data_IF_268848877847
#
_entry.id   IF_268848877847
#
_cell.length_a   1.000
_cell.length_b   1.000
_cell.length_c   1.000
_cell.angle_alpha   90.00
_cell.angle_beta   90.00
_cell.angle_gamma   90.00
#
_symmetry.space_group_name_H-M   'P 1'
#
loop_
_entity.id
_entity.type
_entity.pdbx_description
1 polymer ?
2 polymer ?
3 non-polymer ?
4 water ?
#
# COMPACT_ATOMS: atom_id res chain seq x y z
N UNK A 4 15.89 -4.30 -7.01
CA UNK A 4 14.90 -4.69 -8.02
C UNK A 4 13.90 -3.55 -8.26
N UNK A 5 13.75 -3.16 -9.52
CA UNK A 5 13.02 -1.95 -9.87
C UNK A 5 11.51 -2.15 -9.75
N UNK A 6 10.84 -1.14 -9.21
CA UNK A 6 9.39 -1.17 -9.12
C UNK A 6 8.76 -0.97 -10.50
N UNK A 7 8.00 -1.95 -10.97
CA UNK A 7 7.35 -1.77 -12.28
C UNK A 7 6.09 -0.93 -12.19
N UNK A 8 5.44 -0.85 -11.01
CA UNK A 8 4.25 -0.04 -10.88
C UNK A 8 4.64 1.43 -10.87
N UNK A 9 3.75 2.27 -11.37
CA UNK A 9 3.81 3.69 -11.10
C UNK A 9 3.04 3.98 -9.82
N UNK A 10 3.60 4.86 -8.99
CA UNK A 10 2.96 5.28 -7.75
C UNK A 10 2.74 6.77 -7.80
N UNK A 11 1.52 7.21 -7.43
CA UNK A 11 1.26 8.64 -7.29
C UNK A 11 0.49 8.86 -6.00
N UNK A 12 1.10 9.47 -4.97
CA UNK A 12 2.47 9.95 -4.87
C UNK A 12 3.40 8.74 -4.73
N UNK A 13 4.69 8.97 -4.93
CA UNK A 13 5.68 7.91 -4.88
C UNK A 13 6.56 7.95 -3.65
N UNK A 14 6.53 9.02 -2.87
CA UNK A 14 7.49 9.15 -1.79
C UNK A 14 6.83 9.61 -0.50
N UNK A 15 5.86 10.52 -0.57
CA UNK A 15 5.26 11.08 0.63
C UNK A 15 3.74 11.09 0.50
N UNK A 16 3.08 10.53 1.50
CA UNK A 16 1.62 10.64 1.63
C UNK A 16 1.34 11.79 2.58
N UNK A 17 0.52 12.77 2.15
CA UNK A 17 0.28 13.98 2.91
C UNK A 17 -1.14 13.92 3.48
N UNK A 18 -1.26 14.17 4.77
CA UNK A 18 -2.57 14.14 5.44
C UNK A 18 -2.82 15.50 6.04
N UNK A 19 -3.91 16.15 5.62
CA UNK A 19 -4.27 17.45 6.12
C UNK A 19 -5.31 17.34 7.23
N UNK A 20 -5.23 18.24 8.20
CA UNK A 20 -6.13 18.20 9.32
C UNK A 20 -7.54 18.62 8.95
N UNK A 21 -8.44 18.58 9.93
CA UNK A 21 -8.23 18.30 11.35
C UNK A 21 -7.97 16.83 11.69
N UNK A 22 -7.23 16.61 12.76
CA UNK A 22 -6.84 15.25 13.08
C UNK A 22 -7.72 14.64 14.16
N UNK A 23 -8.85 15.28 14.49
CA UNK A 23 -9.90 14.70 15.30
C UNK A 23 -10.84 13.85 14.47
N UNK A 24 -10.80 13.99 13.15
CA UNK A 24 -11.58 13.18 12.25
C UNK A 24 -10.66 12.35 11.36
N UNK A 25 -11.24 11.39 10.66
CA UNK A 25 -10.47 10.63 9.70
C UNK A 25 -9.93 11.56 8.63
N UNK A 26 -8.78 11.22 8.08
CA UNK A 26 -8.20 11.94 6.97
C UNK A 26 -7.93 10.90 5.87
N UNK A 27 -8.63 11.01 4.75
CA UNK A 27 -8.40 10.10 3.62
C UNK A 27 -7.49 10.76 2.58
N UNK A 28 -6.45 10.04 2.16
CA UNK A 28 -5.64 10.49 1.03
C UNK A 28 -5.46 9.32 0.07
N UNK A 29 -5.16 9.66 -1.17
CA UNK A 29 -5.17 8.69 -2.24
C UNK A 29 -3.76 8.20 -2.59
N UNK A 30 -3.67 6.93 -2.96
CA UNK A 30 -2.43 6.36 -3.48
C UNK A 30 -2.78 5.63 -4.76
N UNK A 31 -2.39 6.19 -5.91
CA UNK A 31 -2.76 5.62 -7.20
C UNK A 31 -1.65 4.69 -7.67
N UNK A 32 -1.98 3.42 -7.92
CA UNK A 32 -1.02 2.42 -8.37
C UNK A 32 -1.32 2.11 -9.83
N UNK A 33 -0.37 2.29 -10.72
CA UNK A 33 -0.59 2.06 -12.13
C UNK A 33 0.29 0.94 -12.64
N UNK A 34 -0.26 0.09 -13.51
CA UNK A 34 0.47 -1.05 -14.03
C UNK A 34 0.69 -0.83 -15.52
N UNK A 35 1.87 -0.39 -15.95
CA UNK A 35 2.13 -0.12 -17.36
C UNK A 35 2.55 -1.35 -18.15
N UNK A 36 2.56 -2.52 -17.51
CA UNK A 36 3.07 -3.70 -18.19
C UNK A 36 1.93 -4.51 -18.82
N UNK A 37 2.33 -5.54 -19.58
CA UNK A 37 1.38 -6.49 -20.18
C UNK A 37 1.06 -7.67 -19.26
N UNK A 38 1.39 -7.59 -17.98
CA UNK A 38 1.07 -8.66 -17.07
C UNK A 38 0.31 -8.13 -15.86
N UNK A 39 -0.52 -8.98 -15.29
CA UNK A 39 -1.16 -8.60 -14.05
C UNK A 39 -0.14 -8.57 -12.92
N UNK A 40 -0.28 -7.61 -11.99
CA UNK A 40 0.70 -7.44 -10.92
C UNK A 40 -0.02 -7.52 -9.58
N UNK A 41 0.47 -8.38 -8.68
CA UNK A 41 -0.10 -8.41 -7.32
C UNK A 41 0.56 -7.36 -6.46
N UNK A 42 -0.19 -6.85 -5.49
CA UNK A 42 0.37 -5.83 -4.62
C UNK A 42 -0.13 -6.03 -3.19
N UNK A 43 0.66 -5.54 -2.24
CA UNK A 43 0.29 -5.50 -0.83
C UNK A 43 0.71 -4.14 -0.31
N UNK A 44 -0.15 -3.50 0.50
CA UNK A 44 0.24 -2.28 1.19
C UNK A 44 0.52 -2.64 2.66
N UNK A 45 1.69 -2.26 3.15
CA UNK A 45 2.08 -2.47 4.54
C UNK A 45 2.41 -1.13 5.20
N UNK A 46 2.34 -1.13 6.53
CA UNK A 46 2.70 0.07 7.28
C UNK A 46 3.33 -0.33 8.61
N UNK A 47 4.03 0.60 9.24
CA UNK A 47 4.58 0.34 10.57
C UNK A 47 3.54 0.51 11.67
N UNK A 48 2.38 1.10 11.37
CA UNK A 48 1.33 1.30 12.38
C UNK A 48 -0.01 0.85 11.84
N UNK A 49 -0.23 -0.45 11.66
CA UNK A 49 -1.46 -0.89 11.00
C UNK A 49 -2.71 -0.53 11.75
N UNK A 50 -2.63 -0.34 13.06
CA UNK A 50 -3.83 -0.01 13.82
C UNK A 50 -4.25 1.44 13.66
N UNK A 51 -3.37 2.31 13.17
CA UNK A 51 -3.65 3.72 12.96
C UNK A 51 -4.27 4.04 11.60
N UNK A 52 -4.30 3.11 10.63
CA UNK A 52 -4.79 3.40 9.28
C UNK A 52 -5.82 2.36 8.86
N UNK A 53 -6.76 2.78 8.03
CA UNK A 53 -7.61 1.86 7.27
C UNK A 53 -7.28 2.03 5.80
N UNK A 54 -6.82 0.95 5.15
CA UNK A 54 -6.32 1.03 3.78
C UNK A 54 -7.19 0.16 2.89
N UNK A 55 -7.81 0.75 1.88
CA UNK A 55 -8.76 -0.01 1.06
C UNK A 55 -8.57 0.30 -0.42
N UNK A 56 -8.31 -0.72 -1.25
CA UNK A 56 -7.99 -2.06 -0.77
C UNK A 56 -6.55 -2.16 -0.25
N UNK A 57 -6.26 -3.13 0.61
CA UNK A 57 -4.91 -3.25 1.16
C UNK A 57 -4.05 -4.24 0.38
N UNK A 58 -4.64 -4.97 -0.56
CA UNK A 58 -3.90 -5.94 -1.34
C UNK A 58 -4.78 -6.33 -2.51
N UNK A 59 -4.18 -6.90 -3.54
CA UNK A 59 -5.01 -7.29 -4.65
C UNK A 59 -4.17 -7.46 -5.90
N UNK A 60 -4.85 -7.42 -7.05
CA UNK A 60 -4.17 -7.56 -8.33
C UNK A 60 -4.54 -6.36 -9.17
N UNK A 61 -3.55 -5.76 -9.84
CA UNK A 61 -3.80 -4.67 -10.77
C UNK A 61 -3.61 -5.24 -12.16
N UNK A 62 -4.66 -5.22 -12.97
CA UNK A 62 -4.53 -5.86 -14.27
C UNK A 62 -3.57 -5.09 -15.17
N UNK A 63 -3.05 -5.80 -16.19
CA UNK A 63 -2.21 -5.19 -17.20
C UNK A 63 -2.87 -3.92 -17.72
N UNK A 64 -2.11 -2.84 -17.74
CA UNK A 64 -2.61 -1.60 -18.30
C UNK A 64 -3.53 -0.80 -17.39
N UNK A 65 -3.86 -1.28 -16.18
CA UNK A 65 -4.86 -0.63 -15.37
C UNK A 65 -4.22 0.15 -14.22
N UNK A 66 -5.02 1.02 -13.61
CA UNK A 66 -4.61 1.67 -12.38
C UNK A 66 -5.67 1.41 -11.32
N UNK A 67 -5.27 1.55 -10.07
CA UNK A 67 -6.18 1.40 -8.97
C UNK A 67 -5.90 2.50 -7.95
N UNK A 68 -6.94 3.12 -7.41
CA UNK A 68 -6.80 4.13 -6.37
C UNK A 68 -7.00 3.51 -4.99
N UNK A 69 -5.94 3.54 -4.17
CA UNK A 69 -5.96 2.99 -2.82
C UNK A 69 -6.29 4.10 -1.86
N UNK A 70 -7.34 3.93 -1.07
CA UNK A 70 -7.71 4.92 -0.07
C UNK A 70 -6.93 4.63 1.20
N UNK A 71 -6.11 5.59 1.64
CA UNK A 71 -5.34 5.46 2.88
C UNK A 71 -5.97 6.39 3.90
N UNK A 72 -6.63 5.81 4.90
CA UNK A 72 -7.46 6.55 5.85
C UNK A 72 -6.76 6.60 7.20
N UNK A 73 -6.21 7.78 7.54
CA UNK A 73 -5.60 8.01 8.84
C UNK A 73 -6.68 8.11 9.89
N UNK A 74 -6.68 7.17 10.87
CA UNK A 74 -7.67 7.28 11.94
C UNK A 74 -7.25 8.33 12.97
N UNK A 75 -8.22 8.92 13.67
CA UNK A 75 -7.84 9.93 14.69
C UNK A 75 -6.83 9.44 15.71
N UNK A 76 -6.95 8.19 16.16
CA UNK A 76 -6.00 7.63 17.13
C UNK A 76 -6.20 6.11 17.17
N UNK A 77 -5.32 5.45 17.91
CA UNK A 77 -5.54 4.06 18.27
C UNK A 77 -5.07 3.84 19.69
N UNK A 78 -5.24 2.61 20.16
CA UNK A 78 -4.86 2.23 21.52
C UNK A 78 -3.57 1.42 21.53
N UNK A 79 -2.62 1.78 20.65
CA UNK A 79 -1.34 1.08 20.53
C UNK A 79 -0.18 2.06 20.69
N UNK A 80 0.12 2.48 21.94
CA UNK A 80 1.27 3.37 22.12
C UNK A 80 2.60 2.72 21.81
N UNK A 81 2.63 1.40 21.69
CA UNK A 81 3.85 0.64 21.42
C UNK A 81 4.11 0.46 19.93
N UNK A 82 3.46 1.24 19.07
CA UNK A 82 3.75 1.20 17.64
C UNK A 82 4.88 2.18 17.31
N UNK A 83 5.92 1.70 16.61
CA UNK A 83 7.19 2.42 16.60
C UNK A 83 7.12 3.71 15.80
N UNK A 84 6.92 3.62 14.50
CA UNK A 84 6.72 4.80 13.68
C UNK A 84 5.31 4.83 13.16
N UNK A 85 4.63 5.98 13.33
CA UNK A 85 3.31 6.19 12.77
C UNK A 85 3.37 6.67 11.34
N UNK A 86 4.55 6.61 10.70
CA UNK A 86 4.77 7.44 9.54
C UNK A 86 5.41 6.71 8.37
N UNK A 87 5.45 5.37 8.35
CA UNK A 87 6.06 4.65 7.22
C UNK A 87 5.05 3.71 6.54
N UNK A 88 5.04 3.73 5.20
CA UNK A 88 4.22 2.84 4.38
C UNK A 88 5.14 2.13 3.40
N UNK A 89 4.67 1.00 2.87
CA UNK A 89 5.43 0.31 1.83
C UNK A 89 4.45 -0.36 0.89
N UNK A 90 4.68 -0.22 -0.41
CA UNK A 90 3.94 -0.97 -1.43
C UNK A 90 4.88 -2.05 -1.91
N UNK A 91 4.43 -3.30 -1.80
CA UNK A 91 5.15 -4.48 -2.28
C UNK A 91 4.41 -5.01 -3.49
N UNK A 92 5.15 -5.32 -4.57
CA UNK A 92 4.53 -5.81 -5.80
C UNK A 92 5.29 -7.04 -6.29
N UNK A 93 4.58 -7.86 -7.07
CA UNK A 93 5.21 -9.00 -7.73
C UNK A 93 4.32 -9.37 -8.90
N UNK A 94 4.92 -9.87 -9.99
CA UNK A 94 4.09 -10.32 -11.10
C UNK A 94 3.21 -11.48 -10.68
N UNK A 95 1.93 -11.46 -11.09
CA UNK A 95 1.10 -12.63 -10.91
C UNK A 95 1.53 -13.76 -11.84
N UNK A 96 1.81 -14.96 -11.35
CA UNK A 96 2.14 -16.07 -12.24
C UNK A 96 0.97 -16.42 -13.13
N UNK A 97 1.21 -16.97 -14.32
CA UNK A 97 0.15 -17.14 -15.31
C UNK A 97 -1.11 -17.83 -14.83
N UNK A 98 -0.95 -18.95 -14.16
CA UNK A 98 -2.09 -19.87 -14.02
C UNK A 98 -2.44 -19.94 -12.54
N UNK A 99 -2.71 -18.76 -11.99
CA UNK A 99 -2.68 -18.59 -10.55
C UNK A 99 -3.70 -17.55 -10.17
N UNK A 100 -4.53 -17.87 -9.17
CA UNK A 100 -5.31 -16.81 -8.54
C UNK A 100 -5.29 -16.88 -7.02
N UNK A 101 -4.80 -17.97 -6.44
CA UNK A 101 -4.55 -18.04 -4.99
C UNK A 101 -3.29 -17.24 -4.71
N UNK A 102 -3.46 -15.93 -4.47
CA UNK A 102 -2.32 -15.05 -4.27
C UNK A 102 -1.51 -15.40 -3.02
N UNK A 103 -2.13 -16.02 -2.01
CA UNK A 103 -1.46 -16.21 -0.71
C UNK A 103 -0.23 -17.08 -0.83
N UNK A 104 -0.38 -18.23 -1.48
CA UNK A 104 0.73 -19.14 -1.65
C UNK A 104 1.77 -18.57 -2.59
N UNK A 105 1.35 -17.75 -3.55
CA UNK A 105 2.31 -17.09 -4.45
C UNK A 105 3.28 -16.24 -3.65
N UNK A 106 2.76 -15.41 -2.75
CA UNK A 106 3.61 -14.51 -1.97
C UNK A 106 4.60 -15.27 -1.10
N UNK A 107 4.13 -16.37 -0.49
CA UNK A 107 5.02 -17.22 0.29
C UNK A 107 6.11 -17.84 -0.59
N UNK A 108 5.74 -18.33 -1.78
CA UNK A 108 6.66 -18.95 -2.72
C UNK A 108 7.72 -17.99 -3.26
N UNK A 109 7.55 -16.69 -3.06
CA UNK A 109 8.29 -15.69 -3.84
C UNK A 109 9.75 -15.59 -3.43
N UNK A 110 10.66 -15.51 -4.45
CA UNK A 110 12.06 -15.27 -4.21
C UNK A 110 12.30 -13.76 -4.02
N UNK A 111 13.32 -13.37 -3.25
CA UNK A 111 13.50 -11.93 -2.99
C UNK A 111 13.67 -11.09 -4.25
N UNK A 112 14.27 -11.65 -5.31
CA UNK A 112 14.40 -10.90 -6.55
C UNK A 112 13.08 -10.71 -7.27
N UNK A 113 12.03 -11.43 -6.87
CA UNK A 113 10.72 -11.27 -7.48
C UNK A 113 9.86 -10.23 -6.76
N UNK A 114 10.31 -9.65 -5.65
CA UNK A 114 9.49 -8.72 -4.88
C UNK A 114 10.02 -7.31 -5.09
N UNK A 115 9.12 -6.39 -5.40
CA UNK A 115 9.48 -5.00 -5.67
C UNK A 115 8.89 -4.13 -4.56
N UNK A 116 9.76 -3.46 -3.82
CA UNK A 116 9.36 -2.69 -2.64
C UNK A 116 9.50 -1.20 -2.91
N UNK A 117 8.47 -0.43 -2.54
CA UNK A 117 8.50 1.02 -2.65
C UNK A 117 8.12 1.58 -1.29
N UNK A 118 8.98 2.38 -0.68
CA UNK A 118 8.64 2.93 0.63
C UNK A 118 8.16 4.37 0.53
N UNK A 119 7.23 4.74 1.43
CA UNK A 119 6.64 6.08 1.46
C UNK A 119 6.60 6.54 2.90
N UNK A 120 6.68 7.85 3.09
CA UNK A 120 6.62 8.44 4.43
C UNK A 120 5.35 9.26 4.56
N UNK A 121 4.71 9.22 5.73
CA UNK A 121 3.51 10.03 5.94
C UNK A 121 3.89 11.35 6.58
N UNK A 122 3.23 12.43 6.14
CA UNK A 122 3.50 13.76 6.68
C UNK A 122 2.16 14.32 7.10
N UNK A 123 2.08 14.82 8.33
CA UNK A 123 0.85 15.36 8.90
C UNK A 123 0.91 16.89 8.87
N UNK A 124 -0.01 17.51 8.14
CA UNK A 124 0.01 18.97 7.94
C UNK A 124 -1.18 19.64 8.61
N UNK B 5 7.48 -3.80 9.16
CA UNK B 5 6.29 -3.45 8.38
C UNK B 5 5.25 -4.56 8.53
N UNK B 6 3.99 -4.16 8.64
CA UNK B 6 2.90 -5.11 8.85
C UNK B 6 1.87 -4.91 7.76
N UNK B 8 -1.25 -3.88 6.09
CA UNK B 8 -2.30 -2.93 6.39
C UNK B 8 -3.64 -3.65 6.40
N UNK B 9 -4.57 -3.13 7.17
CA UNK B 9 -5.91 -3.67 7.27
C UNK B 9 -6.92 -2.65 6.75
N UNK B 10 -8.09 -3.14 6.39
CA UNK B 10 -9.16 -2.30 5.88
C UNK B 10 -10.28 -2.14 6.91
#
# INVERSE_FOLDING_TARGET
MAKVEQVLSLEPQHELKFRGPFTDVVTTNLKLGNPTDRNVCFKVKTTVPRRYCVRPNSGVIDAGASLNVSVMLQPFDYDPNEKSKHKFMVQSMFAPPDTSDMEAVWKEAKPEDLMDSKLRCVFEL
SEDXFFXATE
#
